data_IF_905804076918
#
_entry.id   IF_905804076918
#
_cell.length_a   1.000
_cell.length_b   1.000
_cell.length_c   1.000
_cell.angle_alpha   90.00
_cell.angle_beta   90.00
_cell.angle_gamma   90.00
#
_symmetry.space_group_name_H-M   'P 1'
#
loop_
_entity.id
_entity.type
_entity.pdbx_description
1 polymer ?
#
# COMPACT_ATOMS: atom_id res chain seq x y z
N UNK A 1 4.87 -29.22 -7.56
CA UNK A 1 5.35 -27.37 -7.25
C UNK A 1 5.46 -26.89 -6.14
N UNK A 2 6.41 -26.73 -5.74
CA UNK A 2 6.16 -25.66 -4.53
C UNK A 2 7.04 -24.62 -4.30
N UNK A 3 6.56 -23.39 -3.97
CA UNK A 3 6.82 -22.07 -3.04
C UNK A 3 7.01 -21.45 -1.90
N UNK A 4 8.46 -20.95 -1.90
CA UNK A 4 8.57 -20.61 -0.57
C UNK A 4 8.32 -19.23 -0.07
N UNK A 5 7.80 -18.58 0.61
CA UNK A 5 6.94 -16.64 1.00
C UNK A 5 8.01 -16.50 2.13
N UNK A 6 9.12 -15.59 1.93
CA UNK A 6 9.50 -15.10 3.41
C UNK A 6 8.88 -14.16 3.92
N UNK A 7 8.33 -14.02 5.15
CA UNK A 7 7.41 -13.44 5.82
C UNK A 7 6.74 -13.54 6.31
N UNK A 8 5.89 -13.26 7.35
CA UNK A 8 4.73 -13.42 7.78
C UNK A 8 3.88 -11.66 7.34
N UNK A 9 3.65 -11.32 6.45
CA UNK A 9 3.15 -9.59 6.33
C UNK A 9 1.77 -10.12 5.12
N UNK A 10 1.03 -8.37 5.37
CA UNK A 10 -0.30 -8.94 4.88
C UNK A 10 0.12 -8.98 2.63
N UNK A 11 1.07 -9.04 2.20
CA UNK A 11 1.13 -9.35 0.84
C UNK A 11 1.44 -10.61 0.62
N UNK A 12 2.12 -11.22 1.28
CA UNK A 12 2.61 -12.76 1.59
C UNK A 12 1.32 -13.35 1.85
N UNK A 13 0.44 -12.76 2.75
CA UNK A 13 -0.75 -13.34 2.51
C UNK A 13 -2.08 -13.49 1.74
N UNK A 14 -1.72 -12.36 1.25
CA UNK A 14 -2.35 -12.15 -0.44
C UNK A 14 -2.09 -12.93 -1.51
N UNK A 15 -0.64 -13.12 -1.52
CA UNK A 15 -0.27 -13.76 -2.64
C UNK A 15 -0.14 -15.35 -2.52
N UNK A 16 0.09 -15.71 -1.49
CA UNK A 16 -0.26 -17.20 -0.88
C UNK A 16 -1.65 -17.73 -1.15
N UNK A 17 -3.06 -16.36 -1.01
CA UNK A 17 -4.48 -16.92 -1.03
C UNK A 17 -4.31 -16.90 -3.07
N UNK A 18 -3.67 -16.48 -3.63
CA UNK A 18 -3.46 -16.27 -4.62
C UNK A 18 -2.57 -17.93 -5.88
N UNK A 19 -1.71 -17.67 -4.94
CA UNK A 19 -0.92 -19.49 -5.14
C UNK A 19 -1.95 -20.50 -5.51
N UNK A 20 -2.77 -20.62 -4.17
CA UNK A 20 -3.30 -21.61 -3.60
C UNK A 20 -4.15 -21.95 -4.49
N UNK A 21 -5.10 -20.79 -4.61
CA UNK A 21 -6.33 -21.13 -5.89
C UNK A 21 -5.59 -21.81 -7.22
N UNK A 22 -4.47 -22.02 -7.49
CA UNK A 22 -3.83 -22.51 -8.52
C UNK A 22 -3.20 -23.92 -8.27
N UNK A 23 -3.25 -24.73 -7.09
CA UNK A 23 -2.78 -25.81 -6.44
C UNK A 23 -1.11 -26.19 -5.93
N UNK A 24 -0.87 -24.70 -6.42
CA UNK A 24 0.39 -24.64 -5.68
C UNK A 24 0.75 -24.97 -4.03
N UNK A 25 1.54 -26.19 -3.82
CA UNK A 25 2.06 -25.73 -2.29
C UNK A 25 2.29 -24.44 -1.96
N UNK A 26 2.68 -23.88 -0.79
CA UNK A 26 3.18 -22.89 -0.72
C UNK A 26 3.52 -22.99 0.93
N UNK A 27 5.02 -22.79 1.26
CA UNK A 27 5.23 -22.33 2.64
C UNK A 27 5.59 -20.87 2.73
N UNK A 28 4.99 -20.57 3.75
CA UNK A 28 4.99 -19.06 4.77
C UNK A 28 6.23 -19.47 5.70
N UNK A 29 7.34 -18.67 5.49
CA UNK A 29 8.60 -19.16 6.61
C UNK A 29 8.86 -17.68 6.99
N UNK A 30 8.50 -17.72 8.42
CA UNK A 30 9.14 -16.32 9.19
C UNK A 30 9.73 -16.66 10.81
N UNK A 31 10.46 -15.60 11.29
CA UNK A 31 11.45 -15.84 12.15
C UNK A 31 10.22 -15.34 13.32
N UNK A 32 10.59 -16.32 14.20
CA UNK A 32 10.15 -16.75 15.62
C UNK A 32 9.93 -15.22 16.63
N UNK A 33 8.27 -15.04 16.90
CA UNK A 33 7.69 -13.79 17.57
C UNK A 33 7.46 -12.81 16.57
N UNK A 34 6.34 -12.82 15.72
CA UNK A 34 5.86 -11.82 15.73
C UNK A 34 4.65 -11.64 16.98
N UNK A 35 5.47 -10.20 17.58
CA UNK A 35 4.29 -10.06 18.88
C UNK A 35 3.43 -9.08 18.13
N UNK A 36 2.14 -9.96 18.22
CA UNK A 36 1.13 -9.39 18.03
C UNK A 36 0.93 -8.87 19.06
N UNK A 37 1.22 -7.05 19.27
CA UNK A 37 0.77 -5.93 20.20
C UNK A 37 -1.13 -6.70 19.73
N UNK A 38 -1.98 -6.88 21.01
CA UNK A 38 -3.14 -7.29 21.21
C UNK A 38 -3.86 -5.76 20.67
N UNK A 39 -3.25 -4.61 20.12
CA UNK A 39 -3.57 -3.67 19.82
C UNK A 39 -4.63 -3.36 18.46
N UNK A 40 -5.47 -2.87 18.17
CA UNK A 40 -6.01 -2.58 16.85
C UNK A 40 -4.62 -1.42 16.17
N UNK A 41 -4.30 -2.13 15.00
CA UNK A 41 -3.60 -1.22 14.50
C UNK A 41 -4.24 0.31 13.56
N UNK A 42 -3.77 1.47 14.14
CA UNK A 42 -4.46 2.48 13.09
C UNK A 42 -4.22 2.48 11.79
N UNK A 43 -3.77 1.36 11.08
CA UNK A 43 -3.48 1.48 9.94
C UNK A 43 -4.58 1.30 9.08
N UNK A 44 -4.81 2.23 7.97
CA UNK A 44 -5.76 2.13 7.18
C UNK A 44 -5.56 1.58 5.47
N UNK A 45 -6.24 1.15 4.39
CA UNK A 45 -5.74 0.87 3.24
C UNK A 45 -6.96 1.54 2.64
N UNK A 46 -6.70 2.12 1.22
CA UNK A 46 -7.10 2.56 0.41
C UNK A 46 -7.04 1.96 -1.13
N UNK A 47 -8.01 0.71 -0.95
CA UNK A 47 -7.72 -0.12 -2.25
C UNK A 47 -8.88 0.48 -3.24
N UNK A 48 -8.25 0.68 -4.41
CA UNK A 48 -8.42 1.19 -5.54
C UNK A 48 -10.13 -0.14 -6.42
N UNK A 49 -10.82 0.30 -6.97
CA UNK A 49 -11.56 -0.56 -7.21
C UNK A 49 -11.34 -1.70 -7.91
N UNK A 50 -10.52 -1.62 -8.74
CA UNK A 50 -9.65 -2.40 -10.15
C UNK A 50 -9.19 -3.60 -8.90
N UNK A 51 -8.36 -3.50 -7.79
CA UNK A 51 -8.02 -4.08 -7.03
C UNK A 51 -8.48 -5.05 -5.97
N UNK A 52 -10.26 -3.97 -5.44
CA UNK A 52 -10.67 -4.53 -4.48
C UNK A 52 -11.50 -5.78 -5.48
N UNK A 53 -12.07 -5.84 -6.45
CA UNK A 53 -12.56 -6.83 -7.40
C UNK A 53 -11.68 -7.82 -7.41
N UNK A 54 -10.64 -7.40 -7.91
CA UNK A 54 -9.54 -8.66 -7.82
C UNK A 54 -9.53 -9.44 -6.90
N UNK A 55 -9.67 -8.94 -5.49
CA UNK A 55 -9.22 -9.65 -4.15
C UNK A 55 -10.60 -10.27 -4.03
N UNK A 56 -11.58 -9.61 -4.18
CA UNK A 56 -13.02 -10.28 -4.17
C UNK A 56 -12.73 -11.90 -5.50
N UNK A 57 -12.40 -11.35 -6.61
CA UNK A 57 -12.21 -12.78 -7.66
C UNK A 57 -11.41 -14.07 -7.07
N UNK A 58 -10.33 -13.53 -6.07
CA UNK A 58 -9.69 -14.34 -5.90
C UNK A 58 -9.94 -15.12 -4.51
N UNK A 59 -11.23 -14.80 -3.52
CA UNK A 59 -11.22 -15.29 -2.65
C UNK A 59 -12.83 -15.30 -2.64
N UNK A 60 -13.63 -16.57 -2.42
CA UNK A 60 -15.17 -16.59 -2.92
C UNK A 60 -15.90 -16.19 -1.43
N UNK A 61 -14.93 -16.36 -0.26
CA UNK A 61 -15.70 -15.60 1.01
C UNK A 61 -14.88 -14.39 1.53
N UNK A 62 -14.68 -13.76 0.48
CA UNK A 62 -14.30 -12.19 0.52
C UNK A 62 -14.97 -11.15 1.22
N UNK A 63 -15.36 -11.48 2.75
CA UNK A 63 -16.27 -10.43 3.69
C UNK A 63 -15.41 -9.91 4.12
N UNK A 64 -14.20 -8.89 3.98
CA UNK A 64 -14.08 -7.98 4.91
C UNK A 64 -14.74 -6.67 4.64
N UNK A 65 -14.95 -6.05 5.82
CA UNK A 65 -15.78 -4.92 6.02
C UNK A 65 -15.09 -3.81 5.18
N UNK A 66 -15.19 -3.10 4.07
CA UNK A 66 -14.83 -2.44 3.12
C UNK A 66 -15.57 -1.07 3.04
N UNK A 67 -15.44 0.12 3.46
CA UNK A 67 -16.32 0.67 3.64
C UNK A 67 -15.85 2.37 1.96
N UNK A 68 -16.94 2.11 0.86
CA UNK A 68 -17.01 2.76 -0.32
C UNK A 68 -16.25 4.34 -0.62
N UNK A 69 -15.70 4.60 -1.13
CA UNK A 69 -15.60 6.12 -1.53
C UNK A 69 -16.04 6.56 -2.74
N UNK A 70 -16.67 7.29 -2.62
CA UNK A 70 -17.27 7.71 -3.99
C UNK A 70 -16.30 9.12 -4.70
N UNK A 71 -15.53 9.92 -3.85
CA UNK A 71 -14.72 11.50 -4.51
C UNK A 71 -13.62 10.90 -3.32
N UNK A 72 -12.28 11.38 -4.35
CA UNK A 72 -11.36 11.94 -3.23
C UNK A 72 -11.41 13.96 -3.46
N UNK A 73 -10.83 14.39 -2.34
CA UNK A 73 -10.83 15.83 -2.86
C UNK A 73 -9.86 16.18 -2.27
N UNK A 74 -9.08 16.95 -3.31
CA UNK A 74 -7.50 17.30 -2.97
C UNK A 74 -7.69 19.11 -2.61
N UNK A 75 -6.68 19.52 -1.45
CA UNK A 75 -6.96 21.05 -0.88
C UNK A 75 -5.78 21.18 -0.95
N UNK A 76 -5.78 22.35 -1.08
CA UNK A 76 -4.12 23.40 -0.72
C UNK A 76 -4.38 23.81 1.05
N UNK A 77 -3.07 24.68 1.47
CA UNK A 77 -3.20 25.13 3.04
C UNK A 77 -4.82 25.71 3.31
N UNK A 78 -4.98 26.70 1.84
CA UNK A 78 -6.24 27.58 2.12
C UNK A 78 -7.35 26.88 1.69
N UNK A 79 -8.18 25.99 2.09
CA UNK A 79 -9.52 24.79 2.44
C UNK A 79 -10.19 25.87 0.97
N UNK A 80 -10.50 27.39 1.09
CA UNK A 80 -11.47 27.59 -0.04
C UNK A 80 -10.96 26.89 -1.33
N UNK A 81 -9.65 26.62 -1.61
CA UNK A 81 -9.15 26.05 -3.04
C UNK A 81 -9.36 24.75 -3.69
N UNK A 82 -10.36 24.29 -3.60
CA UNK A 82 -10.49 22.59 -4.10
C UNK A 82 -9.63 22.45 -5.65
N UNK A 83 -8.68 21.97 -5.39
CA UNK A 83 -7.52 21.82 -6.25
C UNK A 83 -7.86 20.85 -7.49
N UNK A 84 -8.34 19.88 -6.61
CA UNK A 84 -8.48 18.45 -7.69
C UNK A 84 -9.95 17.87 -7.58
N UNK A 85 -10.99 17.26 -7.78
CA UNK A 85 -11.53 15.82 -7.54
C UNK A 85 -11.07 14.80 -8.05
N UNK A 86 -11.07 13.34 -7.63
CA UNK A 86 -11.24 12.32 -8.20
C UNK A 86 -12.68 11.89 -7.94
N UNK A 87 -13.59 11.60 -9.12
CA UNK A 87 -14.92 11.55 -9.27
C UNK A 87 -14.53 10.17 -10.15
N UNK A 88 -15.82 9.37 -10.06
CA UNK A 88 -16.22 8.55 -11.16
C UNK A 88 -17.58 8.56 -11.16
N UNK A 89 -18.20 9.50 -12.12
CA UNK A 89 -19.99 9.58 -11.28
C UNK A 89 -21.01 8.32 -11.24
N UNK A 90 -20.37 7.22 -11.72
CA UNK A 90 -21.35 5.99 -11.68
C UNK A 90 -20.68 4.90 -10.59
N UNK A 91 -19.37 5.07 -10.01
CA UNK A 91 -18.87 3.69 -9.50
C UNK A 91 -18.07 4.83 -8.09
N UNK A 92 -18.05 3.69 -7.14
CA UNK A 92 -16.81 3.85 -5.87
C UNK A 92 -15.72 3.63 -6.52
N UNK A 93 -14.66 4.69 -6.06
CA UNK A 93 -13.28 4.88 -6.45
C UNK A 93 -12.61 4.05 -5.65
N UNK A 94 -12.86 4.14 -4.30
CA UNK A 94 -11.77 3.61 -3.37
C UNK A 94 -12.80 2.41 -2.43
N UNK A 95 -12.19 1.91 -1.96
CA UNK A 95 -12.72 0.86 -0.82
C UNK A 95 -11.59 1.10 0.31
N UNK A 96 -12.30 1.52 1.85
CA UNK A 96 -11.41 2.18 2.86
C UNK A 96 -11.60 0.67 3.66
N UNK A 97 -10.50 0.01 4.26
CA UNK A 97 -10.16 -1.27 5.13
C UNK A 97 -9.15 -1.20 6.19
N UNK A 98 -9.49 -2.05 7.12
CA UNK A 98 -8.30 -1.40 8.43
C UNK A 98 -7.38 -2.61 7.93
N UNK A 99 -5.91 -2.34 7.79
CA UNK A 99 -4.85 -3.34 7.75
C UNK A 99 -5.07 -4.64 8.81
N UNK A 100 -5.08 -4.62 9.76
CA UNK A 100 -5.49 -5.69 10.78
C UNK A 100 -6.80 -6.72 10.31
N UNK A 101 -8.15 -5.81 9.84
CA UNK A 101 -9.10 -7.07 9.69
C UNK A 101 -8.64 -7.75 8.60
N UNK A 102 -7.77 -7.15 7.36
CA UNK A 102 -7.74 -7.44 6.07
C UNK A 102 -6.57 -8.53 6.34
N UNK A 103 -5.24 -8.28 7.41
CA UNK A 103 -4.77 -9.83 7.81
C UNK A 103 -4.84 -10.69 8.74
N UNK A 104 -6.21 -10.40 9.28
CA UNK A 104 -6.51 -11.43 9.89
C UNK A 104 -7.66 -12.44 9.20
N UNK A 105 -8.20 -11.96 8.24
CA UNK A 105 -9.29 -12.65 7.36
C UNK A 105 -8.10 -13.84 6.39
N UNK A 106 -7.21 -13.21 5.70
CA UNK A 106 -6.21 -13.87 4.94
C UNK A 106 -5.54 -15.23 5.59
N UNK A 107 -5.09 -14.51 7.66
CA UNK A 107 -4.74 -15.36 7.97
C UNK A 107 -5.16 -16.54 8.82
N UNK A 108 -6.62 -15.85 8.98
CA UNK A 108 -7.84 -17.51 9.24
C UNK A 108 -7.97 -18.26 8.16
N UNK A 109 -8.05 -18.01 6.92
CA UNK A 109 -8.21 -18.58 5.84
C UNK A 109 -7.39 -19.69 5.39
N UNK A 110 -5.96 -18.75 5.39
CA UNK A 110 -4.94 -19.75 4.84
C UNK A 110 -4.40 -21.09 5.82
N UNK A 111 -4.77 -20.49 7.00
CA UNK A 111 -4.63 -21.78 8.15
C UNK A 111 -5.51 -23.28 8.05
N UNK A 112 -6.43 -23.06 7.58
CA UNK A 112 -7.72 -23.66 7.15
C UNK A 112 -7.39 -24.57 5.39
N UNK A 113 -6.36 -24.11 4.71
CA UNK A 113 -5.63 -24.59 3.45
C UNK A 113 -4.86 -25.75 3.44
N UNK A 114 -5.42 -26.26 2.56
CA UNK A 114 -3.88 -27.85 2.48
C UNK A 114 -3.05 -27.32 1.90
N UNK A 115 -3.13 -26.66 0.98
CA UNK A 115 -1.84 -26.58 0.00
C UNK A 115 -0.83 -24.82 0.46
N UNK A 116 -1.50 -24.39 1.91
CA UNK A 116 -0.21 -23.67 2.93
C UNK A 116 0.17 -24.18 4.08
N UNK A 117 1.27 -24.23 4.69
CA UNK A 117 2.06 -24.51 5.55
C UNK A 117 2.71 -23.35 6.31
N UNK A 118 3.02 -22.88 7.09
CA UNK A 118 3.29 -22.06 8.36
C UNK A 118 4.47 -22.56 9.14
N UNK A 119 5.66 -21.97 8.87
CA UNK A 119 6.69 -22.52 9.29
C UNK A 119 7.24 -21.38 9.90
N UNK A 120 7.54 -21.49 11.20
CA UNK A 120 8.29 -20.50 12.32
C UNK A 120 9.52 -21.01 12.74
N UNK A 121 10.71 -20.71 12.46
CA UNK A 121 11.96 -20.56 12.11
C UNK A 121 12.51 -19.69 13.54
N UNK A 122 13.73 -20.08 14.01
CA UNK A 122 14.66 -18.72 15.20
C UNK A 122 15.74 -18.40 14.13
N UNK A 123 16.10 -18.90 13.24
CA UNK A 123 17.35 -19.07 12.27
C UNK A 123 17.10 -19.21 11.03
N UNK A 124 16.87 -18.50 10.12
CA UNK A 124 16.51 -18.88 8.88
C UNK A 124 17.87 -18.69 7.87
N UNK A 125 18.56 -20.13 7.70
CA UNK A 125 20.13 -20.08 6.85
C UNK A 125 19.74 -20.99 5.45
N UNK A 126 21.08 -20.66 4.90
CA UNK A 126 20.85 -20.96 3.59
C UNK A 126 20.21 -22.78 3.35
N UNK A 127 20.87 -23.22 4.30
CA UNK A 127 20.62 -24.96 4.63
C UNK A 127 19.41 -25.26 4.56
N UNK A 128 18.27 -24.84 5.31
CA UNK A 128 16.91 -24.53 5.19
C UNK A 128 15.94 -25.09 4.07
N UNK A 129 16.69 -23.41 3.03
CA UNK A 129 15.92 -23.67 1.42
C UNK A 129 16.66 -24.39 0.79
N UNK A 130 17.93 -24.90 0.64
CA UNK A 130 18.88 -26.29 -0.28
C UNK A 130 18.12 -27.88 0.25
N UNK A 131 17.22 -27.65 1.77
CA UNK A 131 17.52 -29.09 1.74
C UNK A 131 15.28 -29.35 1.27
N UNK A 132 15.09 -28.35 1.26
CA UNK A 132 13.49 -28.42 0.83
C UNK A 132 13.61 -27.98 -0.95
N UNK A 133 14.50 -27.96 -1.58
CA UNK A 133 14.18 -28.13 -3.31
C UNK A 133 12.89 -26.81 -4.01
N UNK A 134 12.52 -25.47 -3.10
CA UNK A 134 11.86 -24.35 -3.19
C UNK A 134 11.93 -24.22 -4.92
N UNK A 135 10.89 -24.32 -6.09
CA UNK A 135 11.14 -24.00 -7.48
C UNK A 135 10.92 -22.47 -7.15
N UNK A 136 10.61 -21.65 -6.38
CA UNK A 136 10.61 -20.19 -6.20
C UNK A 136 11.06 -19.70 -4.69
N UNK A 137 11.87 -18.88 -4.53
CA UNK A 137 12.31 -18.02 -3.43
C UNK A 137 11.27 -16.91 -3.15
N UNK A 138 10.03 -16.52 -2.78
CA UNK A 138 9.57 -14.96 -2.77
C UNK A 138 9.84 -14.19 -1.15
N UNK A 139 10.33 -13.05 -1.45
CA UNK A 139 11.17 -12.74 -0.30
C UNK A 139 10.54 -11.41 -0.01
N UNK A 140 9.82 -11.42 0.95
CA UNK A 140 9.01 -9.53 1.86
C UNK A 140 9.78 -9.72 2.69
N UNK A 141 10.69 -10.31 3.53
CA UNK A 141 10.58 -9.50 4.79
C UNK A 141 12.28 -8.57 4.80
N UNK A 142 12.20 -7.59 4.95
CA UNK A 142 13.50 -6.44 4.86
C UNK A 142 14.39 -7.19 5.50
N UNK A 143 14.24 -7.71 7.10
CA UNK A 143 15.10 -8.16 8.26
C UNK A 143 15.74 -9.51 7.55
N UNK A 144 15.43 -10.98 6.37
CA UNK A 144 15.63 -11.35 5.92
C UNK A 144 17.22 -11.55 5.84
N UNK A 145 18.26 -13.01 6.07
CA UNK A 145 19.46 -12.92 5.82
C UNK A 145 19.81 -12.04 3.70
N UNK A 146 18.60 -12.79 2.97
CA UNK A 146 18.82 -12.31 1.51
C UNK A 146 18.48 -11.16 1.45
N UNK A 147 18.00 -10.56 2.06
CA UNK A 147 17.70 -8.85 1.61
C UNK A 147 18.68 -8.51 1.84
N UNK A 148 19.48 -8.45 2.78
CA UNK A 148 20.83 -8.40 3.47
C UNK A 148 22.43 -8.09 2.23
N UNK A 149 22.08 -9.52 1.98
CA UNK A 149 22.67 -9.81 0.95
C UNK A 149 22.78 -9.93 -0.64
N UNK A 150 21.71 -9.66 -1.15
CA UNK A 150 21.72 -9.75 -2.33
C UNK A 150 20.67 -8.54 -3.00
N UNK A 151 20.05 -7.86 -1.90
CA UNK A 151 18.65 -6.92 -2.57
C UNK A 151 19.24 -5.54 -1.74
N UNK A 152 20.74 -5.44 -0.99
CA UNK A 152 21.22 -3.99 -1.12
C UNK A 152 20.94 -2.45 -1.58
N UNK A 153 21.36 -2.74 -2.98
CA UNK A 153 21.29 -2.04 -4.03
C UNK A 153 19.93 -1.19 -4.31
N UNK A 154 19.85 -0.65 -3.56
CA UNK A 154 18.43 0.47 -4.24
C UNK A 154 18.61 1.99 -4.13
N UNK A 155 17.66 2.80 -4.99
CA UNK A 155 17.49 4.16 -4.99
C UNK A 155 16.56 4.74 -3.85
N UNK A 156 17.27 5.59 -2.79
CA UNK A 156 16.28 6.24 -1.59
C UNK A 156 16.51 7.27 -1.16
N UNK A 157 15.36 7.98 -1.17
CA UNK A 157 15.31 8.95 -0.14
C UNK A 157 14.69 8.95 0.86
N UNK A 158 15.15 10.28 1.70
CA UNK A 158 14.99 10.21 3.24
C UNK A 158 13.93 11.72 3.05
N UNK A 159 12.71 11.65 3.31
CA UNK A 159 11.37 12.50 3.60
C UNK A 159 11.96 13.39 4.18
N UNK A 160 12.92 13.08 5.60
CA UNK A 160 13.03 13.90 6.80
C UNK A 160 11.32 14.04 7.94
N UNK A 161 10.35 13.25 7.52
CA UNK A 161 9.13 13.57 7.53
C UNK A 161 8.89 11.70 8.64
N UNK A 162 7.80 11.92 8.94
CA UNK A 162 7.00 11.34 10.24
C UNK A 162 5.75 10.85 9.82
N UNK A 163 5.14 9.94 9.09
CA UNK A 163 3.75 9.68 9.25
C UNK A 163 3.15 9.34 10.81
N UNK A 164 1.95 9.67 11.14
CA UNK A 164 1.13 10.11 12.13
C UNK A 164 0.09 8.86 11.49
N UNK A 165 -0.73 7.89 12.46
CA UNK A 165 -1.59 7.09 12.13
C UNK A 165 -3.13 7.50 13.60
N UNK A 166 -3.88 7.88 13.41
CA UNK A 166 -4.82 7.07 14.25
C UNK A 166 -6.37 7.42 13.82
N UNK A 167 -7.73 6.45 14.50
CA UNK A 167 -8.69 6.56 13.73
C UNK A 167 -9.72 7.54 15.44
N UNK A 168 -10.11 8.42 14.30
CA UNK A 168 -11.23 9.41 15.15
C UNK A 168 -12.50 8.59 15.06
N UNK A 169 -12.89 8.28 16.21
CA UNK A 169 -15.05 8.57 16.36
C UNK A 169 -15.32 9.78 16.63
N UNK A 170 -16.82 9.86 15.85
CA UNK A 170 -17.54 11.30 15.32
C UNK A 170 -18.82 11.15 15.33
N UNK A 171 -19.70 12.13 15.73
CA UNK A 171 -21.30 12.02 15.07
C UNK A 171 -21.27 11.35 14.05
N UNK A 172 -22.65 10.56 13.75
CA UNK A 172 -23.30 9.98 12.77
C UNK A 172 -23.37 11.03 11.47
N UNK A 173 -22.85 10.66 10.45
CA UNK A 173 -22.92 11.32 9.45
C UNK A 173 -22.84 10.71 7.90
N UNK A 174 -22.83 11.13 6.88
CA UNK A 174 -22.81 10.61 5.67
C UNK A 174 -21.16 11.03 5.12
N UNK A 175 -20.58 9.58 5.24
CA UNK A 175 -18.77 9.83 5.50
C UNK A 175 -18.77 8.84 4.15
N UNK A 176 -18.70 9.96 2.68
CA UNK A 176 -18.29 8.64 1.49
C UNK A 176 -17.33 9.71 0.65
N UNK A 177 -16.92 10.73 1.42
CA UNK A 177 -16.00 11.38 1.02
C UNK A 177 -14.67 11.35 1.54
N UNK A 178 -13.09 10.98 0.59
CA UNK A 178 -12.08 10.91 1.26
C UNK A 178 -11.60 12.29 0.92
N UNK A 179 -11.03 13.16 2.07
CA UNK A 179 -10.00 14.74 1.84
C UNK A 179 -8.62 14.02 2.52
N UNK A 180 -7.89 14.99 1.60
CA UNK A 180 -6.36 14.90 1.33
C UNK A 180 -6.47 16.54 1.15
N UNK A 181 -5.95 16.83 2.60
CA UNK A 181 -5.03 18.69 2.31
C UNK A 181 -3.56 18.58 2.86
N UNK A 182 -3.11 19.61 1.47
CA UNK A 182 -1.55 19.95 1.82
C UNK A 182 -1.13 20.78 2.57
N UNK A 183 -1.26 20.78 3.77
CA UNK A 183 -0.90 22.03 4.45
C UNK A 183 0.62 22.06 4.72
N UNK A 184 1.12 23.23 5.89
CA UNK A 184 2.08 23.90 5.71
C UNK A 184 3.41 22.98 6.79
N UNK A 185 2.35 22.20 7.67
CA UNK A 185 3.03 20.45 8.25
C UNK A 185 3.56 19.76 7.11
N UNK A 186 2.84 19.31 6.23
CA UNK A 186 2.73 18.22 5.74
C UNK A 186 1.48 17.78 4.85
N UNK A 187 1.30 16.58 4.20
CA UNK A 187 -0.01 16.21 3.72
C UNK A 187 -0.92 15.80 5.17
N UNK A 188 -2.26 16.04 4.98
CA UNK A 188 -3.62 15.34 5.87
C UNK A 188 -4.03 14.72 5.15
N UNK A 189 -4.07 13.73 5.68
CA UNK A 189 -6.01 12.61 5.36
C UNK A 189 -6.70 12.65 6.34
N UNK A 190 -8.09 12.64 5.90
CA UNK A 190 -9.23 12.45 6.51
C UNK A 190 -9.83 10.79 5.34
N UNK A 191 -9.57 9.98 5.98
CA UNK A 191 -9.87 8.58 5.33
C UNK A 191 -11.67 7.93 5.85
N UNK A 192 -12.81 8.31 5.41
CA UNK A 192 -13.83 7.52 5.75
C UNK A 192 -13.78 6.11 5.96
N UNK A 193 -13.90 5.04 6.77
CA UNK A 193 -14.29 4.03 7.61
C UNK A 193 -15.46 3.26 7.90
N UNK A 194 -16.45 4.41 8.33
CA UNK A 194 -17.39 4.24 8.75
C UNK A 194 -18.38 5.43 8.44
N UNK A 195 -19.88 5.34 8.97
CA UNK A 195 -20.73 6.13 9.37
C UNK A 195 -20.30 7.66 10.32
N UNK A 196 -19.71 6.76 11.48
CA UNK A 196 -19.06 7.40 12.53
C UNK A 196 -17.35 6.91 12.87
N UNK A 197 -16.92 6.88 12.05
CA UNK A 197 -15.03 6.25 11.81
C UNK A 197 -14.09 7.29 10.39
N UNK A 198 -13.23 7.84 11.40
CA UNK A 198 -12.70 8.12 10.34
C UNK A 198 -10.90 7.86 10.16
N UNK A 199 -9.95 7.07 9.50
CA UNK A 199 -8.64 7.14 9.94
C UNK A 199 -8.04 8.66 9.33
N UNK A 200 -6.96 9.28 10.51
CA UNK A 200 -6.25 10.41 9.77
C UNK A 200 -4.88 9.60 9.69
N UNK A 201 -4.55 10.12 8.27
CA UNK A 201 -3.14 9.77 8.23
C UNK A 201 -2.29 11.13 7.92
N UNK A 202 -1.41 11.46 9.18
CA UNK A 202 -0.75 12.85 8.87
C UNK A 202 0.42 12.67 8.94
N UNK A 203 1.20 12.89 7.52
CA UNK A 203 2.98 13.48 7.21
C UNK A 203 3.45 14.31 7.73
N UNK A 204 3.76 14.26 8.75
CA UNK A 204 4.55 15.51 9.23
C UNK A 204 6.03 15.72 8.55
N UNK A 205 6.31 16.95 8.23
CA UNK A 205 7.55 17.58 7.89
C UNK A 205 8.68 18.07 8.69
N UNK A 206 8.84 17.39 9.67
CA UNK A 206 10.13 17.66 10.37
C UNK A 206 10.38 16.27 10.86
N UNK A 207 11.36 16.15 11.36
CA UNK A 207 12.35 15.11 12.19
C UNK A 207 11.70 14.95 13.71
N UNK A 208 11.46 15.72 14.26
CA UNK A 208 11.29 15.54 15.82
C UNK A 208 9.42 15.17 15.59
N UNK A 209 9.61 14.15 16.61
CA UNK A 209 8.23 13.72 17.14
C UNK A 209 7.22 15.12 17.55
N UNK A 210 6.15 14.90 17.29
CA UNK A 210 4.95 16.27 18.12
C UNK A 210 4.16 14.84 18.79
N UNK A 211 3.50 15.67 20.11
CA UNK A 211 3.10 14.93 20.85
C UNK A 211 1.17 15.19 20.54
N UNK A 212 0.56 13.94 20.96
CA UNK A 212 -1.03 13.68 20.70
C UNK A 212 -1.70 15.13 21.05
N UNK A 213 -1.37 16.31 21.84
CA UNK A 213 -1.99 17.02 21.96
C UNK A 213 -1.52 18.37 20.68
N UNK A 214 -0.74 18.17 20.36
CA UNK A 214 -0.54 19.28 19.33
C UNK A 214 -1.11 18.55 17.59
N UNK A 215 -0.72 16.95 17.73
CA UNK A 215 -1.46 16.26 16.50
C UNK A 215 -2.77 17.07 16.51
N UNK A 216 -3.75 16.87 17.93
CA UNK A 216 -5.55 16.95 18.15
C UNK A 216 -5.87 18.28 17.52
N UNK A 217 -4.72 19.39 17.82
CA UNK A 217 -4.93 20.77 17.35
C UNK A 217 -5.09 21.35 16.14
N UNK A 218 -4.55 20.23 15.20
CA UNK A 218 -3.72 20.44 13.93
C UNK A 218 -4.86 19.72 12.93
N UNK A 219 -5.63 18.71 13.76
CA UNK A 219 -6.64 17.61 12.86
C UNK A 219 -7.76 18.94 13.31
N UNK A 220 -7.83 19.56 14.35
CA UNK A 220 -8.91 20.23 14.53
C UNK A 220 -8.91 21.84 13.95
N UNK A 221 -7.92 22.18 13.55
CA UNK A 221 -7.98 23.62 12.53
C UNK A 221 -7.98 22.97 11.17
N UNK A 222 -7.86 21.82 10.81
CA UNK A 222 -8.31 21.67 9.58
C UNK A 222 -9.46 20.52 9.27
N UNK A 223 -10.07 20.12 10.60
CA UNK A 223 -11.32 19.67 10.58
C UNK A 223 -12.62 20.58 10.49
N UNK A 224 -13.00 20.38 9.22
CA UNK A 224 -14.37 21.44 9.52
C UNK A 224 -16.06 20.51 8.76
N UNK A 225 -15.43 19.24 9.32
CA UNK A 225 -17.10 18.51 8.87
C UNK A 225 -17.09 17.07 10.06
N UNK A 226 -16.19 16.67 10.58
CA UNK A 226 -16.52 15.81 12.17
C UNK A 226 -16.66 16.48 13.34
N UNK A 227 -17.97 16.40 13.76
CA UNK A 227 -18.02 16.65 15.61
C UNK A 227 -17.31 15.23 16.03
N UNK A 228 -15.96 15.45 16.66
CA UNK A 228 -15.09 14.63 16.91
C UNK A 228 -15.20 14.23 18.10
N UNK A 229 -15.32 12.86 18.84
CA UNK A 229 -16.25 12.36 20.05
C UNK A 229 -14.44 11.98 20.96
N UNK A 230 -14.17 11.14 20.41
CA UNK A 230 -12.69 10.42 20.75
C UNK A 230 -11.33 10.22 19.79
N UNK A 231 -10.34 10.25 19.63
CA UNK A 231 -9.17 10.32 19.52
C UNK A 231 -8.20 8.73 20.01
N UNK A 232 -8.45 8.06 18.73
CA UNK A 232 -8.02 6.54 18.90
C UNK A 232 -6.12 7.37 19.13
N UNK A 233 -5.88 5.62 19.38
CA UNK A 233 -4.42 5.02 19.75
C UNK A 233 -3.30 6.32 18.56
N UNK A 234 -2.51 6.59 18.91
CA UNK A 234 -1.37 7.12 17.76
C UNK A 234 -0.81 6.32 17.41
N UNK A 235 -0.19 5.83 16.37
CA UNK A 235 0.85 5.41 15.66
C UNK A 235 1.73 5.86 14.95
N UNK A 236 3.00 5.98 15.06
CA UNK A 236 3.66 6.59 13.69
C UNK A 236 5.12 5.55 13.47
N UNK A 237 5.49 6.21 12.31
CA UNK A 237 6.66 5.53 11.38
C UNK A 237 7.06 6.47 10.07
N UNK A 238 8.68 6.39 10.22
CA UNK A 238 9.48 7.14 9.53
C UNK A 238 9.28 6.51 7.80
N UNK A 239 8.56 8.11 7.09
CA UNK A 239 8.75 8.28 5.32
C UNK A 239 10.20 8.08 5.18
N UNK A 240 10.49 7.46 3.90
CA UNK A 240 11.36 6.91 2.68
C UNK A 240 10.86 6.58 1.66
N UNK A 241 11.58 6.93 0.73
CA UNK A 241 11.50 6.54 -0.77
C UNK A 241 11.86 5.61 -0.85
N UNK A 242 11.83 4.26 -1.53
CA UNK A 242 13.04 3.01 -1.50
C UNK A 242 12.54 2.19 -2.78
N UNK A 243 13.39 1.91 -3.83
CA UNK A 243 13.11 1.51 -5.13
C UNK A 243 14.38 0.62 -5.28
N UNK A 244 14.32 -0.82 -5.12
CA UNK A 244 14.96 -1.77 -5.15
C UNK A 244 15.66 -1.75 -6.86
N UNK A 245 17.11 -2.05 -6.77
CA UNK A 245 17.32 -1.75 -8.46
C UNK A 245 17.21 -3.35 -8.89
N UNK A 246 17.67 -4.28 -8.29
CA UNK A 246 17.50 -5.88 -8.90
C UNK A 246 16.43 -6.42 -8.28
N UNK A 247 15.55 -6.97 -8.43
CA UNK A 247 14.61 -7.96 -7.95
C UNK A 247 14.44 -9.27 -7.61
N UNK A 248 15.24 -9.75 -8.81
CA UNK A 248 15.94 -11.04 -8.66
C UNK A 248 17.48 -11.68 -7.90
N UNK A 249 17.71 -12.66 -7.64
CA UNK A 249 18.94 -13.00 -7.19
C UNK A 249 18.75 -15.04 -7.24
N UNK A 250 19.25 -15.53 -8.40
CA UNK A 250 19.04 -17.20 -8.86
C UNK A 250 17.62 -17.13 -8.72
N UNK A 251 16.64 -18.12 -8.07
CA UNK A 251 15.33 -18.71 -7.61
C UNK A 251 15.02 -17.79 -6.68
N UNK A 252 15.20 -16.46 -6.51
CA UNK A 252 14.84 -16.13 -5.26
C UNK A 252 14.71 -14.18 -5.59
N UNK A 253 13.39 -14.01 -5.56
CA UNK A 253 12.56 -13.06 -6.06
C UNK A 253 12.15 -12.09 -4.56
N UNK A 254 12.46 -10.55 -4.78
CA UNK A 254 12.00 -9.91 -3.81
C UNK A 254 11.28 -9.18 -4.03
N UNK A 255 9.96 -8.80 -3.42
CA UNK A 255 8.34 -8.29 -3.36
C UNK A 255 8.02 -7.81 -2.40
N UNK A 256 6.63 -7.05 -3.28
CA UNK A 256 6.29 -6.08 -2.09
C UNK A 256 6.50 -5.03 -1.52
N UNK A 257 7.04 -4.49 -0.73
CA UNK A 257 7.33 -2.96 0.19
C UNK A 257 9.05 -3.24 0.19
N UNK A 258 9.93 -4.51 -0.45
CA UNK A 258 10.90 -4.48 -0.50
C UNK A 258 11.35 -4.29 -1.52
N UNK A 259 10.25 -4.23 -3.05
CA UNK A 259 10.52 -3.53 -4.17
C UNK A 259 10.88 -2.56 -3.94
N UNK A 260 9.73 -1.48 -3.61
CA UNK A 260 9.40 -0.36 -3.54
C UNK A 260 8.40 -0.09 -2.65
N UNK A 261 8.76 1.23 -1.83
CA UNK A 261 8.08 1.84 -0.83
C UNK A 261 8.06 3.22 -1.17
N UNK A 262 7.01 4.50 -1.27
CA UNK A 262 6.82 5.11 -1.75
C UNK A 262 5.79 5.92 -0.84
N UNK A 263 5.99 7.05 -0.54
CA UNK A 263 4.96 8.13 0.29
C UNK A 263 3.69 7.58 0.31
N UNK A 264 3.52 7.74 1.69
CA UNK A 264 1.89 6.91 1.89
C UNK A 264 0.70 8.37 1.30
N UNK A 265 0.75 8.47 0.46
CA UNK A 265 -0.48 10.00 -0.30
C UNK A 265 -1.25 8.85 -0.80
N UNK A 266 -2.47 8.78 -0.49
CA UNK A 266 -4.22 8.41 -0.86
C UNK A 266 -3.72 6.95 -0.68
N UNK A 267 -2.67 6.12 -0.26
CA UNK A 267 -2.94 4.92 0.61
C UNK A 267 -2.57 4.23 -0.67
N UNK A 268 -1.59 4.54 -1.31
CA UNK A 268 -1.13 4.22 -2.97
C UNK A 268 -0.16 2.55 -3.24
N UNK A 269 0.64 2.52 -1.81
CA UNK A 269 1.72 1.52 -1.60
C UNK A 269 1.08 0.14 -1.89
N UNK A 270 -0.02 0.14 -1.51
CA UNK A 270 -0.18 -1.46 -1.20
C UNK A 270 -1.71 -1.86 -2.92
N UNK A 271 -1.86 -0.50 -3.34
CA UNK A 271 -2.25 -0.87 -4.82
C UNK A 271 -1.14 -1.26 -5.64
N UNK A 272 -0.16 -0.67 -5.69
CA UNK A 272 1.43 -1.20 -6.61
C UNK A 272 1.84 -2.86 -5.99
N UNK A 273 1.39 -3.17 -4.64
CA UNK A 273 1.36 -4.42 -4.38
C UNK A 273 0.57 -5.56 -4.78
N UNK A 274 -0.26 -5.40 -5.09
CA UNK A 274 -1.47 -5.82 -5.56
C UNK A 274 -1.49 -5.42 -6.75
N UNK A 275 -1.14 -5.20 -7.74
CA UNK A 275 -0.24 -5.30 -9.29
C UNK A 275 0.15 -6.10 -9.30
N UNK A 276 1.08 -5.76 -8.87
CA UNK A 276 2.55 -7.33 -8.73
C UNK A 276 2.08 -8.32 -8.36
N UNK A 277 1.24 -8.36 -7.62
CA UNK A 277 0.53 -9.83 -7.26
C UNK A 277 -0.24 -10.24 -9.00
N UNK A 278 -0.91 -9.68 -9.47
CA UNK A 278 -1.62 -10.02 -10.58
C UNK A 278 -0.79 -9.99 -11.88
N UNK A 279 0.53 -9.31 -11.85
CA UNK A 279 1.40 -9.55 -13.39
C UNK A 279 2.16 -10.67 -12.83
N UNK A 280 3.04 -11.44 -11.41
CA UNK A 280 3.57 -12.10 -10.96
C UNK A 280 2.43 -13.51 -11.30
N UNK A 281 1.11 -13.59 -10.74
CA UNK A 281 -0.35 -14.89 -10.72
C UNK A 281 -0.14 -14.61 -12.61
N UNK A 282 -0.28 -13.94 -13.04
CA UNK A 282 -0.18 -14.66 -14.63
C UNK A 282 0.70 -14.72 -15.33
N UNK A 283 2.46 -14.41 -14.81
CA UNK A 283 3.78 -15.07 -15.37
C UNK A 283 3.34 -16.80 -15.12
N UNK A 284 2.78 -16.88 -13.82
CA UNK A 284 2.76 -19.03 -13.26
C UNK A 284 1.97 -19.16 -14.09
N UNK A 285 0.83 -18.58 -14.43
CA UNK A 285 -0.44 -19.06 -15.07
C UNK A 285 0.26 -19.43 -16.48
N UNK A 286 0.83 -18.66 -17.35
CA UNK A 286 1.17 -18.59 -18.44
C UNK A 286 2.30 -19.82 -18.56
N UNK A 287 2.84 -19.90 -17.47
CA UNK A 287 3.96 -21.45 -17.32
C UNK A 287 3.14 -22.47 -16.89
N UNK A 288 2.66 -22.33 -16.05
CA UNK A 288 1.41 -23.94 -15.63
C UNK A 288 0.61 -24.30 -17.22
N UNK A 289 0.06 -23.00 -17.70
CA UNK A 289 -0.88 -23.33 -19.29
C UNK A 289 0.45 -24.12 -20.37
N UNK A 290 1.01 -23.98 -20.31
CA UNK A 290 2.12 -24.66 -21.45
C UNK A 290 2.70 -25.81 -21.00
N UNK A 291 2.57 -26.12 -19.70
CA UNK A 291 3.58 -27.38 -18.95
C UNK A 291 4.73 -27.06 -18.46
N UNK A 292 5.21 -25.30 -18.35
CA UNK A 292 6.34 -25.14 -18.08
C UNK A 292 6.89 -25.23 -16.88
N UNK A 293 7.91 -25.82 -16.29
CA UNK A 293 8.60 -25.48 -14.84
C UNK A 293 8.36 -24.21 -14.35
N UNK A 294 7.98 -24.09 -13.05
CA UNK A 294 8.11 -22.99 -12.40
C UNK A 294 9.89 -22.75 -11.99
N UNK A 295 10.71 -21.64 -12.09
CA UNK A 295 12.10 -21.74 -12.07
C UNK A 295 12.34 -20.13 -12.06
N UNK A 296 13.65 -19.76 -12.42
CA UNK A 296 14.39 -18.73 -12.01
C UNK A 296 13.90 -17.34 -12.62
N UNK A 297 13.04 -17.81 -14.14
CA UNK A 297 12.94 -16.83 -15.60
C UNK A 297 11.64 -16.45 -14.88
N UNK A 298 10.57 -16.98 -14.00
CA UNK A 298 9.45 -15.90 -13.69
C UNK A 298 9.88 -14.94 -12.45
N UNK A 299 10.95 -14.81 -12.24
CA UNK A 299 11.39 -13.59 -11.39
C UNK A 299 12.45 -12.75 -12.16
N UNK A 300 12.81 -13.54 -13.21
CA UNK A 300 13.56 -12.31 -14.34
C UNK A 300 12.34 -11.85 -15.05
N UNK A 301 11.21 -12.20 -16.02
CA UNK A 301 10.11 -11.99 -16.94
C UNK A 301 9.07 -10.92 -15.68
N UNK A 302 9.02 -10.83 -14.00
CA UNK A 302 8.12 -10.30 -13.04
C UNK A 302 9.14 -8.86 -13.18
N UNK A 303 10.43 -8.92 -13.13
CA UNK A 303 11.35 -7.76 -12.82
C UNK A 303 11.18 -7.09 -14.19
N UNK A 304 11.85 -7.40 -15.36
CA UNK A 304 11.31 -7.17 -16.84
C UNK A 304 9.89 -6.24 -17.20
N UNK A 305 9.06 -7.14 -16.77
CA UNK A 305 7.46 -6.14 -16.78
C UNK A 305 7.10 -5.16 -15.69
N UNK A 306 7.76 -5.37 -14.31
CA UNK A 306 7.23 -4.41 -13.56
C UNK A 306 8.32 -3.32 -12.83
N UNK A 307 9.73 -3.13 -13.49
CA UNK A 307 10.89 -2.35 -12.69
C UNK A 307 10.59 -1.33 -12.86
N UNK A 308 10.44 -1.12 -14.31
CA UNK A 308 10.24 0.52 -15.13
C UNK A 308 8.17 1.16 -14.82
N UNK A 309 7.33 0.17 -14.53
CA UNK A 309 6.41 0.74 -13.90
C UNK A 309 6.48 1.14 -12.68
N UNK A 310 7.09 -0.07 -11.73
CA UNK A 310 7.25 0.97 -10.73
C UNK A 310 8.05 2.20 -10.19
N UNK A 311 9.14 2.15 -11.11
CA UNK A 311 10.04 3.65 -11.26
C UNK A 311 8.98 4.68 -11.05
N UNK A 312 8.12 4.94 -12.49
CA UNK A 312 7.56 5.40 -13.12
C UNK A 312 6.56 6.39 -12.01
N UNK A 313 5.76 4.88 -11.30
CA UNK A 313 5.08 5.28 -10.51
C UNK A 313 5.17 5.67 -9.24
N UNK A 314 6.32 5.53 -8.77
CA UNK A 314 6.53 5.83 -6.98
C UNK A 314 7.72 7.36 -7.78
N UNK A 315 8.42 7.70 -8.72
CA UNK A 315 8.91 8.96 -9.15
C UNK A 315 7.68 10.26 -9.12
N UNK A 316 6.29 9.33 -9.70
CA UNK A 316 5.13 10.13 -9.91
C UNK A 316 4.53 10.60 -8.39
N UNK A 317 4.19 9.44 -7.84
CA UNK A 317 4.00 9.88 -6.57
C UNK A 317 4.81 10.63 -5.59
N UNK A 318 6.51 10.56 -5.82
CA UNK A 318 7.30 11.51 -5.07
C UNK A 318 7.39 13.02 -5.50
N UNK A 319 7.13 12.72 -6.65
CA UNK A 319 6.93 14.00 -7.62
C UNK A 319 5.91 15.30 -7.10
N UNK A 320 4.87 13.88 -6.99
CA UNK A 320 3.96 14.87 -6.54
C UNK A 320 4.07 15.51 -4.65
N UNK A 321 4.55 14.77 -4.20
CA UNK A 321 5.16 15.18 -2.67
C UNK A 321 5.90 16.41 -2.49
N UNK A 322 6.69 16.46 -3.64
CA UNK A 322 7.48 17.49 -3.51
C UNK A 322 7.08 18.72 -3.75
N UNK A 323 6.48 18.73 -5.16
CA UNK A 323 5.67 19.79 -5.58
C UNK A 323 4.77 20.70 -4.56
N UNK A 324 3.82 20.05 -3.56
CA UNK A 324 3.19 20.68 -2.82
C UNK A 324 4.30 20.90 -1.74
N UNK A 325 5.19 20.42 -1.24
CA UNK A 325 6.12 20.97 -0.62
C UNK A 325 6.93 22.56 -0.90
N UNK A 326 7.07 22.39 -1.98
CA UNK A 326 7.55 23.82 -2.84
C UNK A 326 6.12 24.55 -3.21
N UNK A 327 5.36 24.59 -2.94
CA UNK A 327 4.50 25.38 -3.49
C UNK A 327 3.93 26.09 -2.02
N UNK A 328 3.89 25.02 -0.65
CA UNK A 328 3.73 25.61 -0.02
C UNK A 328 4.56 26.54 0.83
N UNK A 329 5.72 26.31 0.56
CA UNK A 329 6.83 27.56 0.49
C UNK A 329 6.50 28.47 -0.55
N UNK A 330 6.12 28.61 -1.52
CA UNK A 330 5.26 29.65 -2.92
C UNK A 330 4.17 30.40 -2.68
N UNK A 331 3.65 30.30 -1.09
CA UNK A 331 2.41 30.85 -0.43
C UNK A 331 1.00 30.18 -1.37
N UNK A 332 1.53 28.87 -2.25
CA UNK A 332 0.34 28.49 -3.17
C UNK A 332 0.07 28.66 -4.30
N UNK A 333 0.99 29.49 -5.25
CA UNK A 333 1.08 30.33 -6.21
C UNK A 333 1.13 29.25 -7.18
N UNK A 334 2.27 28.07 -7.24
CA UNK A 334 2.10 27.06 -8.33
C UNK A 334 0.93 26.54 -8.82
N UNK A 335 0.42 25.84 -7.28
CA UNK A 335 -0.65 25.14 -7.10
C UNK A 335 -2.07 25.51 -8.26
N UNK A 336 -2.54 26.57 -7.69
CA UNK A 336 -3.25 27.02 -8.64
C UNK A 336 -3.16 27.42 -9.93
N UNK A 337 -2.32 27.84 -10.55
CA UNK A 337 -2.51 27.93 -11.82
C UNK A 337 -2.28 26.78 -12.50
N UNK A 338 -1.42 25.59 -12.11
CA UNK A 338 -1.17 24.02 -12.56
C UNK A 338 -2.67 23.49 -12.67
N UNK A 339 -3.32 23.56 -11.28
CA UNK A 339 -4.62 22.67 -11.45
C UNK A 339 -5.65 23.64 -12.09
N UNK A 340 -5.66 24.98 -12.24
CA UNK A 340 -6.57 25.29 -13.34
C UNK A 340 -6.56 24.62 -14.72
N UNK A 341 -5.19 25.09 -15.12
CA UNK A 341 -4.97 24.14 -16.52
C UNK A 341 -5.44 22.78 -15.92
N UNK A 342 -5.36 21.87 -15.75
CA UNK A 342 -6.09 20.44 -15.11
C UNK A 342 -7.21 20.58 -15.31
N UNK A 343 -8.26 21.31 -14.94
CA UNK A 343 -9.48 21.54 -14.41
C UNK A 343 -10.23 21.74 -15.87
N UNK A 344 -9.06 22.38 -16.48
CA UNK A 344 -10.05 23.22 -17.64
C UNK A 344 -9.97 21.66 -18.82
N UNK A 345 -8.62 21.17 -18.99
CA UNK A 345 -8.30 19.84 -19.45
C UNK A 345 -9.26 18.37 -18.54
N UNK A 346 -10.51 18.37 -19.49
CA UNK A 346 -11.09 17.11 -19.60
C UNK A 346 -10.15 15.54 -19.69
N UNK A 347 -9.30 15.87 -20.42
CA UNK A 347 -8.52 14.61 -21.02
C UNK A 347 -7.64 14.55 -19.59
N UNK A 348 -7.13 15.58 -19.38
CA UNK A 348 -5.73 15.17 -18.53
C UNK A 348 -6.93 14.77 -16.82
N UNK A 349 -8.13 15.18 -16.51
CA UNK A 349 -8.58 14.67 -15.60
C UNK A 349 -8.92 13.29 -15.92
N UNK A 350 -9.31 12.77 -16.53
CA UNK A 350 -9.59 11.63 -16.56
C UNK A 350 -8.75 10.15 -16.96
N UNK A 351 -7.32 10.78 -17.55
CA UNK A 351 -6.34 10.31 -17.45
C UNK A 351 -5.81 10.30 -15.65
N UNK A 352 -5.44 11.40 -14.80
CA UNK A 352 -5.54 11.12 -13.31
C UNK A 352 -5.86 10.52 -13.26
N UNK A 353 -7.37 9.89 -13.06
CA UNK A 353 -8.27 8.95 -12.19
C UNK A 353 -8.05 7.78 -12.61
N UNK A 354 -7.81 7.36 -14.34
CA UNK A 354 -7.57 6.39 -14.87
C UNK A 354 -5.85 5.71 -14.37
N UNK A 355 -5.15 6.62 -14.33
CA UNK A 355 -3.75 6.52 -13.33
C UNK A 355 -3.92 6.06 -12.05
N UNK A 356 -4.68 6.84 -11.04
CA UNK A 356 -5.13 6.35 -9.76
C UNK A 356 -5.66 5.20 -9.51
N UNK A 357 -6.51 4.88 -10.41
CA UNK A 357 -7.42 3.93 -10.20
C UNK A 357 -6.43 2.42 -10.61
N UNK A 358 -6.12 2.30 -12.22
CA UNK A 358 -5.41 1.27 -13.09
C UNK A 358 -3.92 1.21 -12.57
N UNK A 359 -3.21 2.42 -12.17
CA UNK A 359 -1.77 2.06 -12.12
C UNK A 359 -1.39 2.45 -14.01
N UNK A 360 -0.03 2.39 -14.19
CA UNK A 360 0.01 2.74 -15.77
C UNK A 360 0.06 1.12 -16.32
N UNK A 361 -1.06 1.01 -17.03
CA UNK A 361 -1.23 -0.33 -17.34
C UNK A 361 -0.66 -0.27 -19.30
N UNK A 362 0.38 -0.36 -19.61
CA UNK A 362 0.42 -0.51 -20.81
C UNK A 362 0.24 -1.69 -21.49
#
# INVERSE_FOLDING_TARGET
>A
MRICLLGRNLTNLVLANVLANKTIEVDIVYPYKINKSKNESSRTLAISKDNYDYLKKNNKKFNIKAWPTKKIKIYSEKKSDELFEFSNQKKNNFFLMKYDEMYDFYFKNLKKNNYINFFEKKNLNTKFFSQKEYNLIINSDSKSYFTKKFFSKRLEKNYNSIAYTLVITHKRIKNNIAVQIFTKYGPLAFLPLSKNQTSIVFSYNKNNKIKLSQLKNIIEKYNNKYKIKNFGKLENFKLKFSMLRNYCYKNILSFGDLIHRIHPLAGQGFNMTIRDIKILSKIIDDKISLGIEIDNSVGLNFEKKTKHLNLIYGSSVDFIYEFFNLDNKLKNTLSKNIFNILKRNNFLNKYATYFSDKGINI
#
